data_IF_677923919330
#
_entry.id   IF_677923919330
#
_cell.length_a   1.000
_cell.length_b   1.000
_cell.length_c   1.000
_cell.angle_alpha   90.00
_cell.angle_beta   90.00
_cell.angle_gamma   90.00
#
_symmetry.space_group_name_H-M   'P 1'
#
loop_
_entity.id
_entity.type
_entity.pdbx_description
1 polymer ?
#
# COMPACT_ATOMS: atom_id res chain seq x y z
N UNK A 1 -4.47 -0.49 51.03
CA UNK A 1 -5.51 -0.47 50.45
C UNK A 1 -4.46 -0.33 48.76
N UNK A 2 -4.95 -1.91 48.07
CA UNK A 2 -3.65 -1.65 46.74
C UNK A 2 -4.86 -1.54 45.45
N UNK A 3 -4.18 -0.15 44.86
CA UNK A 3 -4.81 0.40 43.73
C UNK A 3 -5.31 -0.79 42.69
N UNK A 4 -6.15 -0.82 42.20
CA UNK A 4 -6.32 -2.06 41.13
C UNK A 4 -5.65 -0.98 39.99
N UNK A 5 -4.70 -1.93 39.53
CA UNK A 5 -3.84 -1.62 38.14
C UNK A 5 -4.46 -0.91 36.87
N UNK A 6 -4.63 0.30 36.79
CA UNK A 6 -5.08 0.57 35.54
C UNK A 6 -5.07 -0.48 34.47
N UNK A 7 -4.09 -1.31 33.63
CA UNK A 7 -3.87 -1.83 33.17
C UNK A 7 -3.91 -3.47 33.46
N UNK A 8 -5.20 -4.03 33.57
CA UNK A 8 -5.66 -5.58 34.29
C UNK A 8 -5.07 -6.27 33.67
N UNK A 9 -4.36 -6.47 32.64
CA UNK A 9 -4.02 -7.43 31.20
C UNK A 9 -2.85 -7.11 31.46
N UNK A 10 -2.09 -6.31 32.06
CA UNK A 10 -0.64 -5.91 32.20
C UNK A 10 0.26 -5.91 30.94
N UNK A 11 -0.37 -5.12 29.83
CA UNK A 11 0.13 -5.06 28.20
C UNK A 11 1.37 -4.24 28.92
N UNK A 12 2.38 -3.66 28.01
CA UNK A 12 3.36 -2.84 27.93
C UNK A 12 2.70 -1.68 27.22
N UNK A 13 3.65 -0.36 27.74
CA UNK A 13 3.40 0.72 27.56
C UNK A 13 3.38 0.89 25.51
N UNK A 14 4.69 0.28 25.34
CA UNK A 14 4.53 -0.15 24.25
C UNK A 14 3.79 -0.56 22.99
N UNK A 15 3.50 -1.96 23.64
CA UNK A 15 2.71 -2.81 22.69
C UNK A 15 1.47 -1.96 22.77
N UNK A 16 1.13 -1.42 23.75
CA UNK A 16 -0.39 -0.04 23.39
C UNK A 16 0.07 1.00 22.55
N UNK A 17 0.94 1.52 22.48
CA UNK A 17 1.41 2.52 21.51
C UNK A 17 1.05 1.88 20.15
N UNK A 18 1.91 1.13 19.86
CA UNK A 18 2.03 0.08 18.56
C UNK A 18 0.50 -0.03 17.83
N UNK A 19 -0.51 -1.24 19.01
CA UNK A 19 -1.69 -1.28 18.55
C UNK A 19 -2.31 0.07 18.12
N UNK A 20 -2.38 1.10 18.77
CA UNK A 20 -3.05 2.75 18.61
C UNK A 20 -2.54 3.58 17.57
N UNK A 21 -1.04 2.76 17.45
CA UNK A 21 -0.75 3.44 16.00
C UNK A 21 -1.48 2.73 14.49
N UNK A 22 -1.46 1.17 14.69
CA UNK A 22 -1.97 0.48 13.51
C UNK A 22 -3.53 0.85 13.36
N UNK A 23 -4.25 0.80 14.63
CA UNK A 23 -5.54 1.01 14.65
C UNK A 23 -5.72 2.51 13.56
N UNK A 24 -4.78 3.47 14.34
CA UNK A 24 -4.59 4.96 13.60
C UNK A 24 -5.02 5.00 12.11
N UNK A 25 -3.93 3.77 11.85
CA UNK A 25 -3.86 3.83 10.37
C UNK A 25 -5.13 2.74 9.59
N UNK A 26 -5.26 1.63 9.77
CA UNK A 26 -6.16 0.83 9.56
C UNK A 26 -7.77 0.80 9.46
N UNK A 27 -7.67 1.68 10.91
CA UNK A 27 -9.22 1.85 11.25
C UNK A 27 -9.72 0.70 12.21
N UNK A 28 -10.06 -0.22 11.38
CA UNK A 28 -10.30 -1.28 11.70
C UNK A 28 -9.59 -2.66 11.28
N UNK A 29 -9.33 -3.73 12.69
CA UNK A 29 -8.27 -4.95 12.32
C UNK A 29 -8.78 -5.90 13.51
N UNK A 30 -8.36 -7.29 13.11
CA UNK A 30 -8.27 -8.19 13.89
C UNK A 30 -7.41 -8.37 15.22
N UNK A 31 -6.90 -9.05 16.08
CA UNK A 31 -6.34 -9.06 16.51
C UNK A 31 -5.08 -9.91 16.39
N UNK A 32 -5.09 -10.88 15.58
CA UNK A 32 -4.06 -11.55 14.57
C UNK A 32 -3.64 -10.09 13.53
N UNK A 33 -3.97 -9.66 12.79
CA UNK A 33 -3.67 -8.74 11.70
C UNK A 33 -2.82 -7.55 12.66
N UNK A 34 -3.32 -6.84 13.94
CA UNK A 34 -2.62 -6.06 14.56
C UNK A 34 -1.40 -6.66 15.47
N UNK A 35 -1.33 -8.17 15.30
CA UNK A 35 -0.31 -8.98 15.70
C UNK A 35 0.66 -9.16 14.46
N UNK A 36 0.47 -9.21 13.30
CA UNK A 36 1.26 -9.24 12.53
C UNK A 36 1.92 -8.32 11.45
N UNK A 37 0.88 -6.82 12.00
CA UNK A 37 1.18 -5.19 11.63
C UNK A 37 2.86 -4.67 12.59
N UNK A 38 2.14 -4.79 13.60
CA UNK A 38 3.38 -4.46 14.52
C UNK A 38 3.89 -4.94 15.84
N UNK A 39 3.52 -6.62 15.83
CA UNK A 39 4.07 -7.25 16.96
C UNK A 39 4.40 -8.95 15.93
N UNK A 40 5.32 -9.23 15.07
CA UNK A 40 4.69 -10.39 14.27
C UNK A 40 5.91 -11.24 15.72
N UNK A 41 6.89 -11.12 16.19
CA UNK A 41 7.59 -11.55 16.83
C UNK A 41 6.78 -12.14 18.22
N UNK A 42 6.11 -11.71 18.33
CA UNK A 42 4.62 -12.10 19.67
C UNK A 42 4.23 -13.61 19.55
N UNK A 43 4.56 -14.58 20.93
CA UNK A 43 4.64 -15.73 20.96
C UNK A 43 3.39 -16.17 20.55
N UNK A 44 1.79 -15.73 20.65
CA UNK A 44 0.75 -15.49 20.29
C UNK A 44 0.07 -15.03 19.89
N UNK A 45 -1.58 -14.56 19.70
CA UNK A 45 -2.45 -13.47 19.40
C UNK A 45 -3.09 -13.13 20.95
N UNK A 46 -2.69 -13.88 22.42
CA UNK A 46 -3.14 -13.53 23.37
C UNK A 46 -2.50 -12.54 24.19
N UNK A 47 -1.06 -12.26 23.56
CA UNK A 47 -0.49 -10.53 23.99
C UNK A 47 -1.13 -9.84 23.20
N UNK A 48 -1.57 -9.82 21.89
CA UNK A 48 -2.45 -8.63 21.47
C UNK A 48 -3.91 -8.30 21.83
N UNK A 49 -4.47 -9.16 22.04
CA UNK A 49 -6.18 -9.42 23.03
C UNK A 49 -5.85 -9.22 24.26
N UNK A 50 -4.27 -9.10 25.14
CA UNK A 50 -4.29 -8.77 26.46
C UNK A 50 -4.48 -7.01 26.18
N UNK A 51 -3.50 -6.60 24.91
CA UNK A 51 -3.46 -5.15 24.65
C UNK A 51 -4.86 -4.67 24.55
N UNK A 52 -5.64 -4.96 23.67
CA UNK A 52 -6.94 -4.66 23.03
C UNK A 52 -8.05 -4.37 24.56
N UNK A 53 -8.00 -5.38 25.31
CA UNK A 53 -8.78 -4.94 26.56
C UNK A 53 -8.52 -4.44 27.87
N UNK A 54 -7.34 -4.36 27.57
CA UNK A 54 -6.49 -2.90 28.50
C UNK A 54 -6.77 -2.08 27.98
N UNK A 55 -6.68 -1.62 26.48
CA UNK A 55 -6.90 -0.56 25.59
C UNK A 55 -8.29 0.22 26.50
N UNK A 56 -9.79 -1.10 25.76
CA UNK A 56 -10.54 -0.90 26.17
C UNK A 56 -11.20 -0.32 27.61
N UNK A 57 -10.53 -0.93 28.77
CA UNK A 57 -10.94 -0.67 30.14
C UNK A 57 -10.62 0.34 30.20
N UNK A 58 -9.98 1.45 29.63
CA UNK A 58 -10.04 2.69 29.98
C UNK A 58 -10.29 3.86 28.62
N UNK A 59 -11.43 2.65 27.93
CA UNK A 59 -12.17 3.28 26.36
C UNK A 59 -11.22 4.05 25.29
N UNK A 60 -10.24 3.51 25.15
CA UNK A 60 -9.59 4.01 24.13
C UNK A 60 -9.80 3.16 22.68
N UNK A 61 -10.13 2.06 23.10
CA UNK A 61 -10.70 0.90 21.48
C UNK A 61 -11.85 0.62 22.37
N UNK A 62 -12.79 -0.09 21.31
CA UNK A 62 -13.73 -0.81 21.49
C UNK A 62 -13.58 -2.70 20.53
N UNK A 63 -14.79 -2.77 20.33
CA UNK A 63 -15.17 -4.02 19.72
C UNK A 63 -16.46 -3.67 18.42
N UNK A 64 -16.54 -3.21 17.50
CA UNK A 64 -17.24 -3.06 16.89
C UNK A 64 -18.19 -4.22 15.61
N UNK A 65 -17.79 -5.26 15.79
CA UNK A 65 -18.04 -6.92 15.67
C UNK A 65 -17.45 -7.77 15.54
N UNK A 66 -17.84 -8.96 14.98
CA UNK A 66 -16.92 -10.05 14.63
C UNK A 66 -17.11 -10.66 13.19
N UNK A 67 -15.92 -11.20 13.03
CA UNK A 67 -15.68 -11.78 11.68
C UNK A 67 -15.60 -13.28 11.91
N UNK A 68 -15.60 -14.13 10.84
CA UNK A 68 -14.74 -15.42 11.03
C UNK A 68 -14.76 -15.83 9.72
N UNK A 69 -13.64 -17.30 10.00
CA UNK A 69 -12.88 -17.96 9.01
C UNK A 69 -13.11 -19.52 9.06
N UNK A 70 -13.68 -20.30 7.89
CA UNK A 70 -13.38 -21.53 8.29
C UNK A 70 -12.03 -22.22 8.96
N UNK A 71 -11.63 -22.82 9.80
CA UNK A 71 -10.64 -23.50 10.32
C UNK A 71 -10.05 -24.56 8.90
N UNK A 72 -8.82 -25.59 9.05
CA UNK A 72 -9.01 -26.30 8.45
C UNK A 72 -9.53 -27.53 8.94
N UNK A 73 -10.26 -27.48 9.74
CA UNK A 73 -11.15 -28.62 10.63
C UNK A 73 -12.58 -28.26 10.18
N UNK A 74 -12.84 -27.48 9.19
CA UNK A 74 -14.14 -27.27 8.83
C UNK A 74 -14.84 -26.13 10.12
N UNK A 75 -14.18 -25.60 10.65
CA UNK A 75 -14.96 -25.14 11.94
C UNK A 75 -14.70 -24.05 11.33
N UNK A 76 -16.41 -23.14 11.97
CA UNK A 76 -16.24 -21.58 12.07
C UNK A 76 -15.34 -20.83 13.39
N UNK A 77 -14.01 -20.30 13.40
CA UNK A 77 -13.44 -18.86 14.37
C UNK A 77 -13.87 -17.64 14.07
N UNK A 78 -14.41 -17.23 15.17
CA UNK A 78 -14.54 -16.11 15.04
C UNK A 78 -13.82 -15.54 15.63
N UNK A 79 -13.47 -14.20 15.23
CA UNK A 79 -12.63 -12.95 15.61
C UNK A 79 -13.31 -11.56 16.12
N UNK A 80 -13.03 -10.80 16.82
CA UNK A 80 -13.42 -9.45 17.14
C UNK A 80 -12.96 -8.50 16.44
N UNK A 81 -13.73 -7.42 15.95
CA UNK A 81 -12.92 -7.07 14.80
C UNK A 81 -13.11 -5.38 16.01
N UNK A 82 -11.67 -4.89 15.93
CA UNK A 82 -11.19 -3.83 17.17
C UNK A 82 -10.60 -2.71 16.30
N UNK A 83 -11.44 -1.31 16.72
CA UNK A 83 -11.22 -0.08 16.34
C UNK A 83 -10.79 0.95 16.70
N UNK A 84 -10.84 2.34 17.37
CA UNK A 84 -10.35 3.37 17.80
C UNK A 84 -11.69 4.17 18.32
N UNK A 85 -11.86 4.23 19.74
CA UNK A 85 -12.60 5.39 19.84
C UNK A 85 -12.52 6.74 19.42
N UNK A 86 -13.22 7.76 19.64
CA UNK A 86 -12.57 9.48 19.87
C UNK A 86 -11.48 9.32 20.47
N UNK A 87 -11.48 9.16 22.17
CA UNK A 87 -10.16 9.45 22.55
C UNK A 87 -9.45 8.14 22.36
N UNK A 88 -9.55 7.24 21.53
CA UNK A 88 -8.02 6.42 21.19
C UNK A 88 -7.69 7.17 20.01
N UNK A 89 -8.81 7.57 18.88
CA UNK A 89 -8.07 8.25 17.59
C UNK A 89 -7.40 9.61 18.48
N UNK A 90 -7.44 10.47 19.33
CA UNK A 90 -6.57 11.47 19.69
C UNK A 90 -5.52 10.71 20.41
N UNK A 91 -5.08 9.66 21.36
CA UNK A 91 -4.36 9.03 21.83
C UNK A 91 -3.21 8.50 19.96
N UNK A 92 -3.52 7.83 18.93
CA UNK A 92 -3.16 7.45 18.27
C UNK A 92 -2.81 8.15 17.14
N UNK A 93 -3.37 10.00 17.31
CA UNK A 93 -2.62 10.78 16.72
C UNK A 93 -1.30 11.52 17.17
N UNK A 94 -1.00 11.16 18.78
CA UNK A 94 0.07 11.45 19.69
C UNK A 94 1.29 9.96 18.73
N UNK A 95 0.57 9.26 19.03
CA UNK A 95 1.56 8.53 18.40
C UNK A 95 1.76 8.42 16.56
N UNK A 96 0.89 8.78 15.91
CA UNK A 96 1.50 8.74 14.36
C UNK A 96 2.18 10.00 14.24
N UNK A 97 1.84 11.14 15.05
CA UNK A 97 2.58 12.44 14.68
C UNK A 97 1.84 13.02 13.93
N UNK A 98 0.55 13.28 13.69
CA UNK A 98 -0.31 13.69 12.88
C UNK A 98 -1.89 14.24 13.06
N UNK A 99 -2.36 15.05 13.27
CA UNK A 99 -3.82 15.57 14.01
C UNK A 99 -4.84 14.40 13.45
N UNK A 100 -5.54 14.66 14.13
CA UNK A 100 -7.55 13.33 14.04
C UNK A 100 -7.56 14.03 13.07
N UNK A 101 -7.56 14.89 12.29
CA UNK A 101 -8.31 15.45 11.13
C UNK A 101 -8.17 14.75 9.92
N UNK A 102 -6.61 14.61 9.72
CA UNK A 102 -5.93 13.87 8.68
C UNK A 102 -5.88 12.23 8.94
N UNK A 103 -6.54 11.81 9.88
CA UNK A 103 -6.69 9.99 10.14
C UNK A 103 -8.15 9.89 10.22
N UNK A 104 -9.18 11.21 9.79
CA UNK A 104 -10.52 10.52 8.93
C UNK A 104 -10.96 9.30 9.90
N UNK A 105 -12.55 9.56 9.61
CA UNK A 105 -13.41 8.94 11.08
C UNK A 105 -13.03 7.63 11.55
N UNK A 106 -14.26 7.21 12.60
CA UNK A 106 -14.19 6.30 13.01
C UNK A 106 -14.94 5.20 12.49
N UNK A 107 -14.37 3.95 12.08
CA UNK A 107 -14.89 2.90 11.34
C UNK A 107 -16.27 1.99 11.93
N UNK A 108 -16.99 3.31 12.66
CA UNK A 108 -18.21 2.38 13.05
C UNK A 108 -18.86 1.99 12.42
N UNK A 109 -19.74 2.39 11.41
CA UNK A 109 -20.71 1.96 10.35
C UNK A 109 -20.34 0.99 9.21
N UNK A 110 -18.67 1.31 8.84
CA UNK A 110 -17.77 0.70 7.69
C UNK A 110 -17.99 -0.92 8.36
N UNK A 111 -17.79 -1.11 9.72
CA UNK A 111 -17.85 -2.58 10.53
C UNK A 111 -18.53 -3.71 9.85
N UNK A 112 -19.75 -3.06 9.53
CA UNK A 112 -20.65 -3.75 9.19
C UNK A 112 -21.01 -4.40 7.87
N UNK A 113 -20.47 -3.75 6.54
CA UNK A 113 -20.57 -4.09 5.25
C UNK A 113 -19.05 -4.15 4.45
N UNK A 114 -18.49 -3.13 4.83
CA UNK A 114 -16.75 -2.84 4.60
C UNK A 114 -15.83 -3.97 5.44
N UNK A 115 -16.45 -4.70 6.28
CA UNK A 115 -15.11 -5.25 6.79
C UNK A 115 -14.40 -5.99 6.16
N UNK A 116 -14.54 -7.13 5.13
CA UNK A 116 -14.00 -8.21 4.22
C UNK A 116 -13.15 -7.04 3.39
N UNK A 117 -13.45 -6.06 3.15
CA UNK A 117 -12.13 -5.08 2.01
C UNK A 117 -11.27 -4.53 3.01
N UNK A 118 -11.82 -3.89 4.00
CA UNK A 118 -11.30 -2.96 5.02
C UNK A 118 -10.24 -4.34 5.92
N UNK A 119 -10.17 -5.44 6.28
CA UNK A 119 -9.40 -6.44 6.14
C UNK A 119 -8.37 -6.91 5.10
N UNK A 120 -8.79 -7.44 4.09
CA UNK A 120 -7.95 -7.32 2.56
C UNK A 120 -7.01 -6.13 2.61
N UNK A 121 -7.26 -4.49 2.96
CA UNK A 121 -6.34 -3.57 2.89
C UNK A 121 -5.15 -3.36 4.55
N UNK A 122 -5.60 -4.03 5.17
CA UNK A 122 -5.02 -4.47 5.86
C UNK A 122 -3.66 -5.21 6.00
N UNK A 123 -4.35 -6.27 5.56
CA UNK A 123 -3.27 -7.60 5.02
C UNK A 123 -2.23 -7.01 4.18
N UNK A 124 -2.78 -6.32 2.91
CA UNK A 124 -2.04 -5.71 1.83
C UNK A 124 -0.96 -4.41 2.25
N UNK A 125 -1.55 -3.46 3.51
CA UNK A 125 -0.58 -3.17 4.10
C UNK A 125 0.43 -3.75 5.45
N UNK A 126 0.29 -4.93 5.66
CA UNK A 126 1.53 -6.10 6.36
C UNK A 126 1.95 -6.63 5.54
N UNK A 127 1.66 -6.57 4.16
CA UNK A 127 2.68 -7.67 2.86
C UNK A 127 3.86 -6.79 2.57
N UNK A 128 3.19 -5.36 2.34
CA UNK A 128 4.69 -4.23 2.28
C UNK A 128 5.46 -3.91 3.26
N UNK A 129 4.91 -3.78 4.50
CA UNK A 129 5.94 -3.57 5.32
C UNK A 129 6.54 -4.44 5.88
N UNK A 130 5.80 -5.84 5.76
CA UNK A 130 6.82 -7.17 6.41
C UNK A 130 7.68 -7.00 7.82
N UNK A 131 7.13 -6.10 8.66
CA UNK A 131 7.20 -5.40 10.11
C UNK A 131 8.58 -7.29 10.69
N UNK A 132 9.98 -6.48 10.63
CA UNK A 132 10.85 -7.69 11.26
C UNK A 132 10.27 -8.13 12.33
N UNK A 133 9.87 -9.42 12.84
CA UNK A 133 9.76 -9.92 14.23
C UNK A 133 10.86 -9.57 15.23
N UNK A 134 10.25 -9.08 16.14
CA UNK A 134 11.42 -8.44 16.92
C UNK A 134 11.33 -9.93 18.27
N UNK A 135 12.56 -10.10 18.73
CA UNK A 135 12.32 -11.62 19.66
C UNK A 135 11.87 -10.38 20.95
N UNK A 136 10.54 -11.04 21.12
CA UNK A 136 9.84 -10.76 23.01
C UNK A 136 10.34 -12.05 23.70
N UNK A 137 10.26 -11.30 25.12
CA UNK A 137 11.21 -11.80 26.21
C UNK A 137 9.86 -13.35 26.27
N UNK A 138 10.06 -14.18 26.58
CA UNK A 138 8.39 -15.13 26.84
C UNK A 138 7.74 -14.60 28.19
N UNK A 139 6.77 -14.92 28.18
CA UNK A 139 5.92 -14.68 29.10
C UNK A 139 5.93 -15.82 30.07
N UNK A 140 7.00 -15.69 31.58
CA UNK A 140 6.84 -16.63 32.27
C UNK A 140 5.74 -17.18 33.14
N UNK A 141 5.47 -18.23 32.19
CA UNK A 141 3.90 -19.03 32.67
C UNK A 141 4.37 -19.79 34.76
N UNK A 142 4.03 -18.87 35.66
CA UNK A 142 4.06 -19.38 37.22
C UNK A 142 4.75 -21.07 37.02
N UNK A 143 4.19 -21.73 36.46
CA UNK A 143 4.45 -23.59 36.24
C UNK A 143 5.21 -24.45 36.03
N UNK A 144 6.28 -23.43 35.01
CA UNK A 144 7.17 -24.18 34.13
C UNK A 144 8.58 -23.68 34.80
N UNK A 145 9.14 -25.30 35.04
CA UNK A 145 10.59 -25.18 35.71
C UNK A 145 11.76 -25.29 34.53
N UNK A 146 11.41 -25.70 33.23
CA UNK A 146 12.08 -25.66 32.30
C UNK A 146 12.28 -24.39 31.46
N UNK A 147 13.23 -24.36 30.96
CA UNK A 147 13.62 -22.84 30.49
C UNK A 147 12.82 -23.14 28.77
N UNK A 148 12.01 -21.97 28.33
CA UNK A 148 11.18 -22.31 27.23
C UNK A 148 11.97 -22.51 25.92
N UNK A 149 11.90 -23.50 24.80
CA UNK A 149 13.00 -23.56 23.57
C UNK A 149 13.01 -22.13 23.26
N UNK A 150 14.51 -22.11 22.53
CA UNK A 150 14.31 -20.58 22.15
C UNK A 150 13.46 -20.33 20.41
N UNK A 151 12.47 -19.74 20.41
CA UNK A 151 11.50 -19.70 19.45
C UNK A 151 12.38 -18.96 18.06
N UNK A 152 11.94 -20.33 17.41
CA UNK A 152 12.19 -19.36 15.15
C UNK A 152 11.35 -18.53 15.25
N UNK A 153 12.27 -17.08 14.95
CA UNK A 153 11.08 -16.26 14.82
C UNK A 153 10.70 -16.03 13.14
N UNK A 154 9.29 -16.27 12.67
CA UNK A 154 8.94 -16.38 10.78
C UNK A 154 9.83 -15.51 10.16
N UNK A 155 11.03 -15.72 9.06
CA UNK A 155 11.61 -15.08 8.17
C UNK A 155 10.42 -14.50 7.23
N UNK A 156 10.62 -13.45 7.42
CA UNK A 156 10.31 -12.35 6.51
C UNK A 156 10.69 -11.59 5.40
N UNK A 157 10.38 -11.73 4.28
CA UNK A 157 11.25 -10.60 3.09
C UNK A 157 11.42 -9.44 3.24
N UNK A 158 12.67 -8.96 3.06
CA UNK A 158 12.33 -6.92 2.84
C UNK A 158 11.40 -6.29 2.99
N UNK A 159 10.67 -5.27 3.72
CA UNK A 159 9.58 -4.50 3.29
C UNK A 159 9.90 -3.07 2.88
N UNK A 160 8.49 -2.67 2.59
CA UNK A 160 8.75 -1.14 1.86
C UNK A 160 7.95 -0.31 2.62
N UNK A 161 8.96 0.89 3.07
CA UNK A 161 8.09 1.84 4.32
C UNK A 161 7.66 1.47 5.62
N UNK A 162 7.42 2.51 6.43
CA UNK A 162 6.72 1.98 7.39
C UNK A 162 5.42 1.72 7.66
N UNK A 163 5.00 1.38 8.82
CA UNK A 163 3.50 1.74 9.01
C UNK A 163 3.10 3.48 9.26
N UNK A 164 3.79 3.84 9.47
CA UNK A 164 3.34 5.83 9.87
C UNK A 164 3.40 6.13 8.52
N UNK A 165 4.10 5.73 7.36
CA UNK A 165 4.22 6.64 6.03
C UNK A 165 2.40 5.75 5.53
N UNK A 166 1.78 5.24 5.76
CA UNK A 166 0.61 4.45 5.30
C UNK A 166 -0.60 5.63 5.88
N UNK A 167 -1.64 5.85 4.53
CA UNK A 167 -2.92 6.25 4.92
C UNK A 167 -3.81 5.45 4.43
N UNK A 168 -4.95 5.26 4.85
CA UNK A 168 -6.57 4.69 4.07
C UNK A 168 -7.29 5.82 3.72
N UNK A 169 -8.18 5.05 2.99
CA UNK A 169 -9.68 5.66 2.82
C UNK A 169 -9.08 7.02 2.54
N UNK A 170 -8.55 7.64 1.53
CA UNK A 170 -8.01 9.07 1.30
C UNK A 170 -8.69 9.12 0.10
N UNK A 171 -9.29 10.76 0.28
CA UNK A 171 -10.30 11.21 -0.98
C UNK A 171 -9.30 11.78 -1.77
N UNK A 172 -9.70 11.34 -3.13
CA UNK A 172 -9.03 12.04 -4.40
C UNK A 172 -9.84 13.10 -4.91
N UNK A 173 -10.34 13.82 -4.95
CA UNK A 173 -11.17 14.83 -5.21
C UNK A 173 -10.89 15.53 -6.45
N UNK A 174 -11.47 14.81 -7.42
CA UNK A 174 -11.62 15.70 -9.07
C UNK A 174 -12.26 16.60 -9.10
N UNK A 175 -13.00 17.36 -8.12
CA UNK A 175 -13.43 18.76 -7.69
C UNK A 175 -12.98 18.92 -6.78
N UNK A 176 -13.46 20.35 -5.87
CA UNK A 176 -13.85 20.32 -4.30
C UNK A 176 -11.74 20.70 -4.06
N UNK A 177 -11.90 20.16 -2.60
CA UNK A 177 -11.08 19.99 -1.70
C UNK A 177 -10.22 18.53 -1.15
N UNK A 178 -9.22 18.93 -0.13
CA UNK A 178 -9.39 17.29 0.29
C UNK A 178 -9.86 16.96 1.59
N UNK A 179 -10.80 18.22 2.24
CA UNK A 179 -11.33 17.77 3.36
C UNK A 179 -12.97 18.09 2.78
N UNK A 180 -13.37 18.87 1.41
CA UNK A 180 -14.71 18.90 0.80
C UNK A 180 -14.55 18.25 -0.49
N UNK A 181 -14.74 17.02 -0.29
CA UNK A 181 -14.43 16.78 -1.91
C UNK A 181 -15.51 16.49 -2.47
N UNK A 182 -15.56 17.04 -3.67
CA UNK A 182 -17.00 17.13 -4.21
C UNK A 182 -17.72 15.68 -4.81
N UNK A 183 -18.82 15.84 -4.47
CA UNK A 183 -19.60 14.23 -4.81
C UNK A 183 -19.30 13.28 -6.26
N UNK A 184 -18.46 12.13 -6.00
CA UNK A 184 -18.31 11.45 -7.24
C UNK A 184 -16.92 11.16 -6.97
N UNK A 185 -16.27 11.93 -6.56
CA UNK A 185 -14.37 11.63 -5.99
C UNK A 185 -14.36 10.44 -5.31
N UNK A 186 -13.52 10.01 -6.14
CA UNK A 186 -12.46 8.46 -5.77
C UNK A 186 -12.27 8.63 -4.36
N UNK A 187 -11.96 7.31 -3.70
CA UNK A 187 -10.65 7.37 -2.45
C UNK A 187 -10.44 6.33 -2.64
N UNK A 188 -9.05 6.31 -2.59
CA UNK A 188 -7.80 5.66 -1.88
C UNK A 188 -7.97 4.37 -0.92
N UNK A 189 -8.24 3.60 -1.41
CA UNK A 189 -7.99 2.10 -0.42
C UNK A 189 -7.12 2.78 0.49
N UNK A 190 -5.61 2.99 0.01
CA UNK A 190 -4.31 3.27 0.74
C UNK A 190 -3.34 4.22 -0.05
N UNK A 191 -3.02 5.01 0.90
CA UNK A 191 -1.91 5.64 0.12
C UNK A 191 -0.30 5.72 0.85
N UNK A 192 0.55 5.27 0.47
CA UNK A 192 2.21 5.08 1.01
C UNK A 192 2.85 6.19 0.71
N UNK A 193 3.55 6.65 1.74
CA UNK A 193 4.74 7.49 1.60
C UNK A 193 5.78 7.13 2.17
N UNK A 194 6.76 6.77 1.44
CA UNK A 194 7.87 6.01 2.00
C UNK A 194 9.30 6.70 1.23
N UNK A 195 9.72 8.13 1.64
CA UNK A 195 10.82 8.72 0.70
C UNK A 195 11.82 7.88 1.41
N UNK A 196 12.19 7.41 2.20
CA UNK A 196 13.03 6.28 3.17
C UNK A 196 13.87 5.10 2.35
N UNK A 197 12.63 4.92 0.71
CA UNK A 197 12.76 3.57 0.77
C UNK A 197 12.95 4.52 -1.13
N UNK A 198 13.17 5.12 -1.66
CA UNK A 198 13.59 6.36 -2.76
C UNK A 198 12.00 5.58 -3.68
N UNK A 199 10.79 5.73 -3.09
CA UNK A 199 9.73 4.82 -3.92
C UNK A 199 8.78 6.17 -4.05
N UNK A 200 8.15 6.65 -4.61
CA UNK A 200 7.31 7.65 -4.83
C UNK A 200 5.91 7.54 -4.02
N UNK A 201 5.24 8.97 -3.72
CA UNK A 201 3.85 8.45 -3.44
C UNK A 201 3.58 7.74 -3.72
N UNK A 202 2.85 5.88 -3.55
CA UNK A 202 2.27 4.93 -3.71
C UNK A 202 0.77 4.69 -3.63
N UNK A 203 0.02 5.22 -4.43
CA UNK A 203 -1.63 5.26 -4.22
C UNK A 203 -2.16 3.05 -4.39
N UNK A 204 -2.54 3.12 -3.90
CA UNK A 204 -3.16 1.11 -3.64
C UNK A 204 -4.51 1.14 -3.76
N UNK A 205 -4.86 0.69 -4.29
CA UNK A 205 -6.49 -0.13 -4.45
C UNK A 205 -6.19 -1.92 -4.41
N UNK A 206 -7.06 -2.42 -3.28
CA UNK A 206 -7.08 -3.52 -3.27
C UNK A 206 -8.47 -4.17 -3.83
N UNK A 207 -8.31 -5.26 -4.98
CA UNK A 207 -9.05 -6.07 -5.22
C UNK A 207 -9.78 -7.10 -5.21
N UNK A 208 -10.99 -7.02 -3.87
CA UNK A 208 -11.35 -8.22 -3.42
C UNK A 208 -11.82 -9.04 -4.19
N UNK A 209 -12.20 -9.13 -5.81
CA UNK A 209 -13.07 -9.75 -6.81
C UNK A 209 -14.89 -9.73 -6.79
N UNK A 210 -14.79 -8.67 -5.75
CA UNK A 210 -16.39 -7.57 -6.05
C UNK A 210 -16.69 -7.20 -6.86
N UNK A 211 -15.97 -6.33 -7.65
CA UNK A 211 -16.20 -5.40 -8.65
C UNK A 211 -15.83 -5.58 -10.16
N UNK A 212 -16.66 -5.81 -10.70
CA UNK A 212 -16.75 -5.87 -12.14
C UNK A 212 -15.06 -5.46 -12.85
N UNK A 213 -15.23 -5.80 -14.26
CA UNK A 213 -13.51 -5.48 -14.38
C UNK A 213 -13.59 -3.77 -15.12
N UNK A 214 -14.52 -3.43 -15.58
CA UNK A 214 -14.65 -2.22 -16.14
C UNK A 214 -15.35 -1.10 -15.15
N UNK A 215 -15.16 -1.62 -13.55
CA UNK A 215 -15.52 -0.61 -12.63
C UNK A 215 -14.24 -0.36 -12.12
N UNK A 216 -13.32 -1.46 -12.10
CA UNK A 216 -11.43 -1.10 -11.46
C UNK A 216 -11.10 -0.48 -12.61
N UNK A 217 -10.94 -0.78 -13.82
CA UNK A 217 -10.27 0.30 -15.20
C UNK A 217 -11.05 1.64 -14.98
N UNK A 218 -11.90 2.10 -15.04
CA UNK A 218 -12.94 3.36 -14.18
C UNK A 218 -12.34 3.92 -13.41
N UNK A 219 -11.52 2.96 -12.45
CA UNK A 219 -10.81 3.79 -11.20
C UNK A 219 -9.77 4.00 -11.63
N UNK A 220 -9.02 3.43 -12.40
CA UNK A 220 -7.49 3.68 -13.36
C UNK A 220 -8.03 5.45 -13.95
N UNK A 221 -8.75 5.37 -14.62
CA UNK A 221 -9.23 6.70 -15.15
C UNK A 221 -9.86 7.92 -14.43
N UNK A 222 -10.57 7.61 -13.34
CA UNK A 222 -11.00 8.53 -12.42
C UNK A 222 -9.19 9.15 -11.33
N UNK A 223 -7.96 7.84 -11.19
CA UNK A 223 -6.48 8.20 -10.42
C UNK A 223 -6.21 9.45 -11.68
N UNK A 224 -6.14 9.41 -13.11
CA UNK A 224 -5.37 9.59 -14.47
C UNK A 224 -6.27 11.45 -14.20
N UNK A 225 -7.73 11.48 -14.39
CA UNK A 225 -8.58 12.80 -14.00
C UNK A 225 -7.60 13.48 -12.34
N UNK A 226 -7.66 12.95 -11.55
CA UNK A 226 -7.51 13.29 -9.94
C UNK A 226 -5.75 14.07 -10.51
N UNK A 227 -5.21 13.18 -11.02
CA UNK A 227 -3.16 13.58 -10.80
C UNK A 227 -3.38 14.94 -12.23
N UNK A 228 -4.39 14.67 -12.96
CA UNK A 228 -3.98 15.89 -14.06
C UNK A 228 -4.76 17.19 -13.46
N UNK A 229 -4.98 17.43 -12.49
CA UNK A 229 -6.19 18.34 -11.55
C UNK A 229 -4.85 19.27 -11.65
N UNK A 230 -4.55 20.92 -11.80
CA UNK A 230 -3.78 21.40 -10.97
C UNK A 230 -4.47 22.55 -9.62
N UNK A 231 -3.63 23.50 -9.48
CA UNK A 231 -3.83 24.40 -8.25
C UNK A 231 -2.96 25.26 -8.26
N UNK A 232 -2.61 26.70 -8.13
CA UNK A 232 -1.64 27.64 -8.10
C UNK A 232 -0.91 27.62 -6.45
N UNK A 233 0.21 27.51 -6.68
CA UNK A 233 1.39 27.39 -5.90
C UNK A 233 1.17 29.10 -5.27
N UNK A 234 2.07 29.40 -4.55
CA UNK A 234 2.79 30.73 -3.74
C UNK A 234 3.29 31.72 -4.56
N UNK A 235 3.38 31.37 -5.84
CA UNK A 235 3.97 32.11 -6.75
C UNK A 235 2.92 32.39 -8.09
N UNK A 236 2.16 31.79 -8.00
CA UNK A 236 0.68 32.06 -9.10
C UNK A 236 0.81 30.71 -10.40
N UNK A 237 1.93 29.79 -10.13
CA UNK A 237 2.10 28.83 -11.11
C UNK A 237 1.08 28.00 -10.70
N UNK A 238 0.62 27.06 -11.79
CA UNK A 238 0.05 26.21 -11.81
C UNK A 238 0.65 24.46 -11.52
N UNK A 239 0.73 24.10 -10.40
CA UNK A 239 1.24 23.08 -9.93
C UNK A 239 0.03 22.07 -9.88
N UNK A 240 0.68 20.23 -9.80
CA UNK A 240 -0.27 19.13 -9.46
C UNK A 240 -1.02 19.69 -8.28
N UNK A 241 -2.36 19.32 -8.57
CA UNK A 241 -2.95 19.70 -7.09
C UNK A 241 -2.35 18.05 -5.60
N UNK A 242 -2.37 17.11 -6.47
CA UNK A 242 -1.52 16.14 -5.09
C UNK A 242 -0.39 16.58 -4.70
N UNK A 243 0.52 17.19 -5.61
CA UNK A 243 2.03 18.14 -4.72
C UNK A 243 1.40 18.75 -3.65
N UNK A 244 0.21 19.23 -3.18
CA UNK A 244 -0.36 20.31 -2.34
C UNK A 244 -0.10 18.99 -1.19
N UNK A 245 -0.51 17.73 -1.29
CA UNK A 245 -0.30 16.80 -0.14
C UNK A 245 1.14 16.37 0.45
N UNK A 246 1.56 15.56 -1.19
CA UNK A 246 2.88 14.95 -0.92
C UNK A 246 3.90 14.96 -1.84
N UNK A 247 4.88 15.02 -0.91
CA UNK A 247 6.56 15.85 -2.01
C UNK A 247 6.32 15.04 -3.32
N UNK A 248 7.28 15.69 -4.34
CA UNK A 248 7.81 15.16 -5.43
C UNK A 248 8.51 14.37 -5.32
N UNK A 249 8.63 13.35 -6.00
CA UNK A 249 9.68 12.28 -5.73
C UNK A 249 10.89 12.72 -6.81
N UNK A 250 10.69 13.73 -7.74
CA UNK A 250 11.83 13.99 -8.52
C UNK A 250 11.44 13.08 -9.62
N UNK A 251 10.91 12.04 -10.08
CA UNK A 251 10.41 11.49 -11.00
C UNK A 251 9.54 12.00 -11.98
N UNK A 252 9.79 12.08 -13.17
CA UNK A 252 8.68 12.46 -14.46
C UNK A 252 7.17 11.96 -14.53
N UNK A 253 6.27 12.38 -14.67
CA UNK A 253 5.34 12.05 -14.30
C UNK A 253 4.37 12.19 -13.16
N UNK A 254 3.21 11.34 -13.08
CA UNK A 254 2.33 11.16 -12.63
C UNK A 254 2.29 9.89 -11.03
N UNK A 255 2.06 10.05 -10.09
CA UNK A 255 2.33 9.26 -8.84
C UNK A 255 1.51 7.47 -9.43
N UNK A 256 2.59 6.84 -9.38
CA UNK A 256 2.28 4.62 -9.61
C UNK A 256 0.96 4.48 -8.52
N UNK A 257 -0.01 3.70 -9.09
CA UNK A 257 -1.12 3.63 -8.86
C UNK A 257 -0.92 1.63 -8.59
N UNK A 258 -0.37 1.20 -7.33
CA UNK A 258 -0.76 -0.21 -7.08
C UNK A 258 -2.08 -1.00 -7.15
N UNK A 259 -2.19 -2.29 -8.18
CA UNK A 259 -3.57 -2.98 -8.41
C UNK A 259 -3.25 -4.45 -7.05
N UNK A 260 -3.49 -4.49 -6.01
CA UNK A 260 -3.24 -5.83 -5.34
C UNK A 260 -4.45 -6.30 -5.33
N UNK A 261 -4.34 -8.05 -5.86
CA UNK A 261 -5.59 -8.79 -6.15
C UNK A 261 -5.43 -9.39 -4.93
N UNK A 262 -6.15 -9.46 -3.63
CA UNK A 262 -6.39 -9.64 -2.56
C UNK A 262 -6.90 -11.19 -2.55
N UNK A 263 -8.33 -11.55 -2.97
CA UNK A 263 -8.95 -12.60 -3.20
C UNK A 263 -8.34 -13.83 -3.02
N UNK A 264 -9.06 -14.39 -2.23
CA UNK A 264 -7.88 -15.98 -1.17
C UNK A 264 -9.11 -16.78 -2.88
N UNK A 265 -8.35 -18.06 -2.99
CA UNK A 265 -9.66 -19.21 -3.71
C UNK A 265 -9.75 -18.73 -5.05
N UNK A 266 -9.19 -17.88 -5.58
CA UNK A 266 -8.94 -17.58 -7.54
C UNK A 266 -7.77 -18.25 -7.91
N UNK A 267 -8.07 -19.02 -8.61
CA UNK A 267 -6.85 -19.98 -9.54
C UNK A 267 -5.79 -18.89 -10.06
N UNK A 268 -4.66 -19.22 -10.01
CA UNK A 268 -4.07 -18.25 -10.94
C UNK A 268 -4.59 -17.64 -12.26
N UNK A 269 -4.96 -18.86 -12.92
CA UNK A 269 -5.32 -18.55 -14.40
C UNK A 269 -6.54 -17.10 -14.33
N UNK A 270 -7.54 -17.81 -13.48
CA UNK A 270 -8.39 -16.59 -13.74
C UNK A 270 -8.50 -14.73 -12.87
N UNK A 271 -6.92 -14.75 -11.97
CA UNK A 271 -6.32 -13.83 -11.31
C UNK A 271 -6.20 -13.07 -12.79
N UNK A 272 -4.82 -13.95 -13.42
CA UNK A 272 -4.19 -13.46 -14.14
C UNK A 272 -5.26 -12.57 -15.57
N UNK A 273 -6.36 -13.59 -16.16
CA UNK A 273 -7.25 -13.10 -17.25
C UNK A 273 -7.87 -11.75 -16.53
N UNK A 274 -8.33 -11.46 -15.23
CA UNK A 274 -8.62 -10.43 -14.83
C UNK A 274 -7.82 -9.05 -14.70
N UNK A 275 -6.56 -9.31 -14.42
CA UNK A 275 -5.46 -8.80 -14.50
C UNK A 275 -5.24 -7.94 -16.12
N UNK A 276 -5.25 -8.72 -16.93
CA UNK A 276 -5.29 -8.82 -18.49
C UNK A 276 -6.67 -7.94 -19.11
N UNK A 277 -7.94 -8.08 -18.63
CA UNK A 277 -9.01 -7.41 -19.12
C UNK A 277 -9.23 -6.36 -18.65
N UNK A 278 -8.78 -5.81 -17.25
CA UNK A 278 -8.25 -4.40 -16.86
C UNK A 278 -7.13 -3.58 -17.61
N UNK A 279 -6.13 -4.45 -17.75
CA UNK A 279 -5.18 -3.49 -18.48
C UNK A 279 -5.55 -3.19 -19.67
N UNK A 280 -6.66 -4.07 -20.32
CA UNK A 280 -6.67 -3.92 -21.74
C UNK A 280 -7.95 -3.00 -21.63
N UNK A 281 -8.78 -2.57 -20.79
CA UNK A 281 -9.69 -1.75 -20.41
C UNK A 281 -9.13 -0.41 -20.08
N UNK A 282 -7.92 -0.12 -19.70
CA UNK A 282 -7.14 0.85 -19.23
C UNK A 282 -6.12 1.24 -20.23
N UNK A 283 -6.30 0.85 -20.97
CA UNK A 283 -4.84 1.42 -22.28
C UNK A 283 -4.75 2.62 -22.09
N UNK A 284 -5.94 3.67 -22.19
CA UNK A 284 -5.69 4.64 -22.71
C UNK A 284 -4.99 5.60 -21.49
N UNK A 285 -5.15 5.36 -20.32
CA UNK A 285 -4.50 5.53 -19.35
C UNK A 285 -2.86 5.32 -18.80
N UNK A 286 -2.65 4.44 -19.39
CA UNK A 286 -1.29 4.16 -19.20
C UNK A 286 -0.40 3.04 -20.54
N UNK A 287 -0.91 3.56 -21.90
CA UNK A 287 0.07 2.97 -22.54
C UNK A 287 1.17 4.03 -23.41
N UNK A 288 0.89 5.43 -23.19
CA UNK A 288 1.86 6.42 -23.98
C UNK A 288 1.59 6.46 -24.97
N UNK A 289 2.21 7.88 -25.72
CA UNK A 289 2.01 7.66 -27.07
C UNK A 289 3.26 7.72 -27.83
N UNK A 290 3.36 6.54 -28.77
CA UNK A 290 4.61 6.10 -30.03
C UNK A 290 5.03 7.58 -30.51
N UNK A 291 6.25 7.92 -30.73
CA UNK A 291 6.56 9.02 -31.44
C UNK A 291 7.80 8.08 -32.29
N UNK A 292 7.83 8.18 -33.20
CA UNK A 292 9.16 7.52 -34.13
C UNK A 292 9.76 8.75 -34.97
N UNK A 293 11.29 8.68 -34.83
CA UNK A 293 11.77 9.52 -35.18
C UNK A 293 13.74 8.92 -35.16
N UNK A 294 14.13 9.24 -36.07
CA UNK A 294 16.22 9.12 -36.01
C UNK A 294 16.05 10.17 -36.62
N UNK A 295 17.23 10.81 -36.22
CA UNK A 295 17.98 12.73 -37.16
C UNK A 295 19.14 12.05 -37.67
N UNK A 296 19.20 10.66 -37.30
CA UNK A 296 20.43 10.36 -38.61
C UNK A 296 20.58 9.33 -39.11
N UNK A 297 19.65 8.38 -39.08
CA UNK A 297 19.54 7.08 -39.75
C UNK A 297 17.90 6.80 -40.10
N UNK A 298 17.91 7.12 -41.55
CA UNK A 298 16.39 7.27 -41.98
C UNK A 298 16.15 5.44 -42.15
N UNK A 299 16.91 4.45 -41.96
CA UNK A 299 16.55 3.24 -42.37
C UNK A 299 16.53 2.67 -40.72
N UNK A 300 16.49 3.27 -39.55
CA UNK A 300 16.40 2.77 -37.78
C UNK A 300 14.78 3.42 -37.40
N UNK A 301 14.01 2.16 -37.77
CA UNK A 301 12.79 2.80 -37.09
C UNK A 301 12.73 2.63 -35.10
N UNK A 302 13.96 3.20 -35.09
CA UNK A 302 13.62 3.77 -33.52
C UNK A 302 12.21 4.92 -33.51
N UNK A 303 12.14 4.75 -31.75
CA UNK A 303 11.37 6.43 -31.57
C UNK A 303 11.45 5.67 -29.96
N UNK A 304 9.84 6.76 -29.33
CA UNK A 304 10.29 6.67 -27.17
C UNK A 304 8.82 6.89 -27.29
N UNK A 305 8.40 6.30 -26.10
CA UNK A 305 7.28 6.56 -25.83
C UNK A 305 6.84 8.14 -24.44
N UNK A 306 5.95 9.02 -25.24
CA UNK A 306 5.84 9.83 -24.25
C UNK A 306 4.46 9.58 -23.45
N UNK A 307 4.90 9.64 -22.56
CA UNK A 307 3.54 9.17 -21.22
C UNK A 307 3.01 10.67 -20.54
N UNK A 308 3.60 11.61 -20.94
CA UNK A 308 2.85 12.95 -20.78
C UNK A 308 1.20 12.69 -20.58
N UNK A 309 0.92 12.88 -19.26
CA UNK A 309 -0.71 12.43 -18.86
C UNK A 309 -1.11 11.25 -18.56
N UNK A 310 0.33 10.18 -18.65
CA UNK A 310 -0.29 8.83 -18.23
C UNK A 310 -0.04 8.16 -16.98
N UNK A 311 -0.53 7.49 -16.16
CA UNK A 311 -0.25 6.84 -14.82
C UNK A 311 0.15 5.73 -14.65
N UNK A 312 1.48 5.73 -14.14
CA UNK A 312 1.99 4.11 -13.46
C UNK A 312 1.33 3.42 -13.21
N UNK A 313 0.54 2.30 -13.75
CA UNK A 313 -0.46 1.19 -12.84
C UNK A 313 0.81 0.15 -12.99
N UNK A 314 0.62 -0.73 -11.70
CA UNK A 314 0.95 -2.03 -10.92
C UNK A 314 0.33 -2.56 -10.95
N UNK A 315 0.69 -4.07 -11.24
CA UNK A 315 -0.42 -5.14 -10.82
C UNK A 315 0.39 -5.95 -10.00
N UNK A 316 0.03 -6.56 -9.36
CA UNK A 316 0.20 -7.55 -7.74
C UNK A 316 -0.71 -8.43 -7.09
N UNK A 317 -0.62 -9.55 -6.32
CA UNK A 317 -1.16 -10.44 -5.58
C UNK A 317 -0.45 -10.26 -4.34
N UNK A 318 -1.61 -10.29 -3.62
CA UNK A 318 -1.41 -10.07 -1.81
C UNK A 318 -0.43 -11.36 -1.64
N UNK A 319 -0.71 -12.71 -2.37
CA UNK A 319 0.05 -13.72 -2.16
C UNK A 319 1.65 -13.37 -2.79
N UNK A 320 1.62 -12.65 -3.64
CA UNK A 320 3.17 -12.71 -4.29
C UNK A 320 4.04 -11.57 -3.40
N UNK A 321 2.95 -10.48 -2.67
CA UNK A 321 3.77 -9.46 -1.60
C UNK A 321 3.97 -10.74 -0.13
N UNK A 322 3.15 -11.49 0.08
CA UNK A 322 3.41 -12.10 1.29
C UNK A 322 4.76 -13.02 0.87
N UNK A 323 5.05 -13.47 -0.11
CA UNK A 323 6.27 -15.11 -0.74
C UNK A 323 7.43 -14.11 -0.64
N UNK A 324 7.09 -12.94 -1.56
CA UNK A 324 8.93 -12.49 -1.73
C UNK A 324 8.71 -10.94 -1.60
N UNK A 325 8.29 -10.54 -0.70
CA UNK A 325 7.96 -9.08 -0.31
C UNK A 325 7.55 -7.78 -1.87
N UNK A 326 7.81 -7.04 -1.75
CA UNK A 326 7.32 -6.01 -2.19
C UNK A 326 8.49 -5.18 -3.26
N UNK A 327 9.81 -5.85 -2.68
CA UNK A 327 11.36 -5.84 -3.51
C UNK A 327 11.15 -7.11 -4.15
N UNK A 328 10.73 -7.66 -4.29
CA UNK A 328 11.01 -8.82 -5.43
C UNK A 328 10.33 -8.50 -6.63
N UNK A 329 10.80 -9.48 -7.36
CA UNK A 329 9.91 -9.25 -9.12
C UNK A 329 8.40 -10.33 -8.89
N UNK A 330 7.62 -9.11 -8.59
CA UNK A 330 6.37 -9.31 -7.47
C UNK A 330 5.11 -8.36 -8.84
N UNK A 331 5.93 -7.49 -9.62
CA UNK A 331 5.15 -5.90 -9.72
C UNK A 331 4.84 -6.35 -11.53
N UNK A 332 3.70 -6.26 -11.79
CA UNK A 332 3.69 -6.54 -13.29
C UNK A 332 2.99 -5.15 -14.02
N UNK A 333 3.81 -4.21 -14.42
CA UNK A 333 3.85 -3.09 -14.97
C UNK A 333 2.36 -3.09 -16.10
N UNK A 334 1.54 -2.58 -16.39
CA UNK A 334 0.88 -2.43 -17.39
C UNK A 334 1.77 -1.73 -18.73
N UNK A 335 2.31 -2.39 -19.56
CA UNK A 335 2.79 -1.90 -20.81
C UNK A 335 4.18 -2.89 -20.95
N UNK A 336 4.59 -3.25 -19.79
CA UNK A 336 5.60 -4.46 -19.58
C UNK A 336 5.56 -5.82 -19.80
N UNK A 337 6.38 -6.25 -20.17
CA UNK A 337 6.31 -8.15 -21.14
C UNK A 337 6.13 -8.77 -19.90
N UNK A 338 6.66 -8.39 -18.47
CA UNK A 338 6.55 -9.70 -17.30
C UNK A 338 6.76 -9.04 -16.08
N UNK A 339 6.97 -9.93 -15.07
CA UNK A 339 7.07 -9.38 -13.53
C UNK A 339 8.32 -8.73 -13.67
N UNK A 340 8.30 -7.86 -12.49
CA UNK A 340 9.57 -7.09 -12.22
C UNK A 340 10.02 -6.30 -10.71
N UNK A 341 10.69 -6.28 -10.83
CA UNK A 341 11.06 -5.71 -9.41
C UNK A 341 10.73 -4.66 -9.06
N UNK A 342 10.00 -3.44 -8.54
CA UNK A 342 9.23 -2.61 -8.12
C UNK A 342 10.12 -1.09 -8.79
N UNK A 343 11.48 -1.58 -8.26
CA UNK A 343 12.50 -0.27 -9.70
C UNK A 343 12.47 -0.50 -10.94
N UNK A 344 12.20 -0.98 -11.58
CA UNK A 344 12.26 -1.74 -13.02
C UNK A 344 10.94 -1.29 -13.38
N UNK A 345 9.96 -1.79 -12.54
CA UNK A 345 8.67 -1.45 -12.92
C UNK A 345 8.36 0.06 -12.87
N UNK A 346 8.53 1.23 -12.30
CA UNK A 346 9.14 2.27 -11.92
C UNK A 346 9.64 3.08 -13.51
N UNK A 347 10.67 2.36 -13.74
CA UNK A 347 10.98 2.89 -14.79
C UNK A 347 10.56 2.80 -16.12
N UNK A 348 10.83 3.93 -17.10
CA UNK A 348 10.51 3.64 -18.69
C UNK A 348 11.69 3.62 -19.42
N UNK A 349 11.87 2.85 -19.83
CA UNK A 349 13.29 2.57 -20.63
C UNK A 349 13.24 3.17 -22.10
N UNK A 350 11.72 3.08 -22.60
CA UNK A 350 10.76 3.52 -23.63
C UNK A 350 10.70 4.75 -23.62
N UNK A 351 10.95 5.65 -22.85
CA UNK A 351 10.73 6.91 -22.56
C UNK A 351 12.06 7.87 -23.50
N UNK A 352 11.19 9.18 -23.72
CA UNK A 352 12.09 9.89 -24.61
C UNK A 352 14.11 10.01 -23.59
N UNK A 353 14.16 9.58 -22.14
CA UNK A 353 15.38 9.44 -21.50
C UNK A 353 16.41 8.53 -22.54
N UNK A 354 15.35 7.30 -22.29
CA UNK A 354 15.72 6.16 -23.27
C UNK A 354 16.70 6.25 -24.12
N UNK A 355 15.59 6.42 -24.99
CA UNK A 355 15.81 7.17 -26.61
C UNK A 355 16.87 8.63 -26.79
N UNK A 356 16.99 9.05 -26.16
CA UNK A 356 18.55 10.14 -25.60
C UNK A 356 19.54 9.24 -26.21
N UNK A 357 19.60 8.41 -24.64
CA UNK A 357 20.61 7.68 -24.52
C UNK A 357 21.46 6.54 -25.41
N UNK A 358 20.08 5.88 -26.30
CA UNK A 358 20.87 4.89 -27.79
C UNK A 358 21.28 5.76 -28.93
N UNK A 359 20.45 7.12 -28.88
CA UNK A 359 20.90 8.02 -29.65
C UNK A 359 21.89 8.60 -29.59
N UNK A 360 22.54 8.72 -28.14
CA UNK A 360 23.93 9.25 -28.30
C UNK A 360 25.16 7.66 -28.67
N UNK A 361 24.72 6.43 -27.73
CA UNK A 361 24.91 5.01 -28.13
C UNK A 361 25.61 5.24 -29.67
N UNK A 362 24.56 5.24 -30.25
CA UNK A 362 24.34 5.55 -31.77
C UNK A 362 25.48 6.29 -32.58
N UNK A 363 25.40 7.55 -32.38
CA UNK A 363 26.55 8.79 -32.43
C UNK A 363 27.45 8.36 -31.84
N UNK A 364 28.47 7.95 -30.71
CA UNK A 364 29.37 7.42 -30.83
C UNK A 364 29.78 5.57 -31.45
N UNK A 365 29.14 5.35 -31.85
CA UNK A 365 29.68 3.87 -32.60
C UNK A 365 29.06 4.62 -34.16
N UNK A 366 28.60 5.60 -34.62
CA UNK A 366 28.94 5.67 -35.82
C UNK A 366 30.22 6.78 -35.96
N UNK A 367 30.76 7.57 -34.69
CA UNK A 367 31.65 7.97 -35.23
C UNK A 367 33.46 7.32 -34.80
N UNK A 368 33.13 6.32 -34.34
CA UNK A 368 34.08 5.26 -33.72
C UNK A 368 33.72 4.10 -35.28
N UNK A 369 32.94 4.03 -36.22
CA UNK A 369 33.17 3.55 -37.66
C UNK A 369 33.76 4.53 -38.68
N UNK A 370 33.45 5.91 -38.87
CA UNK A 370 34.06 6.71 -39.81
C UNK A 370 35.44 7.01 -39.35
N UNK A 371 36.19 6.91 -38.23
CA UNK A 371 37.08 6.44 -37.27
C UNK A 371 38.19 5.26 -37.65
N UNK A 372 37.45 4.43 -38.49
CA UNK A 372 38.44 3.22 -38.73
C UNK A 372 38.26 2.77 -39.98
N UNK A 373 37.54 3.70 -40.65
CA UNK A 373 37.43 3.76 -42.60
C UNK A 373 38.43 5.02 -42.99
N UNK A 374 38.42 5.74 -42.04
CA UNK A 374 39.65 6.60 -42.46
C UNK A 374 40.99 6.16 -41.92
#
# INVERSE_FOLDING_TARGET
MGGASVWPYKSTSRNRGLVLLALGVVKVATAEQLRQLVLPGTADVQTVRNVCKDLRSVGLVESVGRTSFVSPSGRPVWRDLWNLTPAGLASAATELGRPVREMGGTARDAAKAGAPHALAVTDTIDAFCQSPPQPTKPIARRTTPVPAPVRELPARPAGLGQLRGWETEVPLPVAGTFTTPARGSLRADAVLTAPEAGVPVLFVEVDNHTEPDAVVAWKIESYRRFFQRTTKDHRGRDVPFWQSLWDDSGRDGHPPLALVFAKDGVSPEARMNRMKKIRDLSTACWQGTWHSGSVYDDTVKDGYRDYTGTIPVLATTLAQLRRRGPHGPVWWRYGHPGWETLQDALDNPEDVRGYRHREEQRRTEHAAQEEREH
#
